data_IF_314581712218
#
_entry.id   IF_314581712218
#
_cell.length_a   1.000
_cell.length_b   1.000
_cell.length_c   1.000
_cell.angle_alpha   90.00
_cell.angle_beta   90.00
_cell.angle_gamma   90.00
#
_symmetry.space_group_name_H-M   'P 1'
#
loop_
_entity.id
_entity.type
_entity.pdbx_description
1 polymer ?
#
# COMPACT_ATOMS: atom_id res chain seq x y z
N UNK A 1 10.37 -5.45 5.25
CA UNK A 1 9.23 -4.76 4.59
C UNK A 1 8.83 -5.94 3.43
N UNK A 2 7.86 -6.83 3.97
CA UNK A 2 7.35 -7.79 2.93
C UNK A 2 6.63 -7.17 1.16
N UNK A 3 7.16 -7.68 0.53
CA UNK A 3 7.00 -7.85 -1.12
C UNK A 3 6.18 -8.34 -1.56
N UNK A 4 4.57 -8.14 -1.94
CA UNK A 4 3.64 -9.27 -2.80
C UNK A 4 3.36 -8.57 -3.55
N UNK A 5 4.12 -9.52 -4.70
CA UNK A 5 4.27 -9.52 -6.33
C UNK A 5 2.38 -9.92 -7.19
N UNK A 6 2.12 -10.98 -6.01
CA UNK A 6 0.71 -11.42 -6.52
C UNK A 6 -0.57 -10.32 -6.58
N UNK A 7 -0.15 -9.25 -5.85
CA UNK A 7 -1.58 -8.32 -5.61
C UNK A 7 -2.02 -8.19 -7.15
N UNK A 8 -1.10 -7.26 -7.88
CA UNK A 8 -1.06 -7.30 -9.29
C UNK A 8 -2.27 -8.48 -9.88
N UNK A 9 -1.81 -9.53 -9.60
CA UNK A 9 -2.54 -10.94 -10.54
C UNK A 9 -3.92 -10.82 -9.61
N UNK A 10 -3.58 -10.69 -8.41
CA UNK A 10 -5.08 -10.72 -7.74
C UNK A 10 -6.36 -9.72 -8.29
N UNK A 11 -5.70 -8.15 -8.36
CA UNK A 11 -6.54 -7.40 -8.65
C UNK A 11 -7.14 -7.24 -10.10
N UNK A 12 -6.65 -8.12 -10.75
CA UNK A 12 -6.30 -8.16 -12.31
C UNK A 12 -7.63 -9.29 -12.51
N UNK A 13 -7.35 -10.34 -11.45
CA UNK A 13 -8.83 -11.96 -11.23
C UNK A 13 -10.00 -11.05 -10.93
N UNK A 14 -9.93 -10.26 -9.88
CA UNK A 14 -11.18 -9.91 -9.12
C UNK A 14 -11.66 -8.75 -10.63
N UNK A 15 -11.02 -7.95 -11.33
CA UNK A 15 -12.00 -6.55 -12.32
C UNK A 15 -12.55 -8.16 -12.57
N UNK A 16 -11.57 -8.76 -13.69
CA UNK A 16 -12.16 -9.90 -14.81
C UNK A 16 -13.58 -10.40 -13.92
N UNK A 17 -13.54 -11.29 -12.99
CA UNK A 17 -14.40 -11.74 -12.37
C UNK A 17 -15.77 -10.86 -12.31
N UNK A 18 -15.66 -9.61 -11.46
CA UNK A 18 -16.56 -8.40 -11.47
C UNK A 18 -17.37 -8.29 -12.63
N UNK A 19 -16.57 -7.55 -13.85
CA UNK A 19 -16.95 -7.13 -15.40
C UNK A 19 -17.59 -8.83 -15.73
N UNK A 20 -17.11 -9.68 -15.82
CA UNK A 20 -17.89 -11.07 -16.01
C UNK A 20 -19.08 -11.35 -15.15
N UNK A 21 -19.19 -11.34 -14.19
CA UNK A 21 -20.18 -11.47 -13.12
C UNK A 21 -21.58 -10.45 -13.96
N UNK A 22 -21.05 -9.14 -13.88
CA UNK A 22 -22.07 -7.92 -13.87
C UNK A 22 -22.87 -8.47 -15.79
N UNK A 23 -21.47 -8.80 -16.18
CA UNK A 23 -22.11 -8.98 -17.94
C UNK A 23 -23.05 -10.02 -18.24
N UNK A 24 -22.95 -10.70 -17.33
CA UNK A 24 -23.86 -12.04 -17.25
C UNK A 24 -25.31 -12.00 -16.11
N UNK A 25 -25.62 -11.45 -15.18
CA UNK A 25 -26.07 -11.56 -13.94
C UNK A 25 -26.76 -10.17 -14.24
N UNK A 26 -26.63 -9.02 -14.34
CA UNK A 26 -27.50 -7.91 -14.35
C UNK A 26 -27.82 -7.56 -15.52
N UNK A 27 -28.16 -7.54 -16.48
CA UNK A 27 -28.25 -7.45 -17.59
C UNK A 27 -29.66 -6.29 -17.98
N UNK A 28 -29.89 -6.20 -16.64
CA UNK A 28 -31.98 -5.55 -16.51
C UNK A 28 -31.05 -4.11 -16.17
N UNK A 29 -29.89 -3.61 -15.31
CA UNK A 29 -29.28 -2.64 -15.51
C UNK A 29 -29.03 -2.01 -16.51
N UNK A 30 -28.09 -2.78 -17.20
CA UNK A 30 -27.62 -2.31 -19.07
C UNK A 30 -28.83 -2.43 -19.64
N UNK A 31 -29.69 -2.79 -19.60
CA UNK A 31 -31.05 -2.30 -20.31
C UNK A 31 -31.63 -1.09 -19.71
N UNK A 32 -31.89 -0.97 -18.73
CA UNK A 32 -32.64 0.55 -18.02
C UNK A 32 -31.02 1.70 -18.65
N UNK A 33 -30.05 1.14 -18.27
CA UNK A 33 -29.43 2.52 -18.73
C UNK A 33 -29.37 2.99 -20.86
N UNK A 34 -29.97 1.83 -21.04
CA UNK A 34 -30.10 2.25 -22.40
C UNK A 34 -31.37 2.88 -23.09
N UNK A 35 -32.11 3.31 -22.11
CA UNK A 35 -33.14 4.03 -22.18
C UNK A 35 -33.36 5.47 -22.66
N UNK A 36 -33.77 5.99 -23.77
CA UNK A 36 -33.37 6.92 -23.91
C UNK A 36 -33.84 8.77 -23.07
N UNK A 37 -35.09 8.16 -22.36
CA UNK A 37 -35.49 8.84 -21.33
C UNK A 37 -35.18 8.81 -19.84
N UNK A 38 -34.26 7.78 -19.74
CA UNK A 38 -33.78 7.87 -18.34
C UNK A 38 -32.98 8.71 -17.59
N UNK A 39 -32.86 9.99 -16.84
CA UNK A 39 -32.18 10.95 -16.20
C UNK A 39 -31.01 9.96 -15.50
N UNK A 40 -29.80 10.33 -15.59
CA UNK A 40 -28.98 10.02 -14.57
C UNK A 40 -29.12 9.34 -13.01
N UNK A 41 -30.14 10.37 -12.32
CA UNK A 41 -30.34 10.27 -10.99
C UNK A 41 -31.85 9.33 -10.94
N UNK A 42 -32.18 9.23 -11.67
CA UNK A 42 -33.33 7.39 -11.96
C UNK A 42 -33.01 6.72 -12.00
N UNK A 43 -31.48 6.34 -13.06
CA UNK A 43 -31.23 5.25 -12.91
C UNK A 43 -30.47 4.65 -11.43
N UNK A 44 -29.89 5.55 -10.83
CA UNK A 44 -29.07 5.30 -9.46
C UNK A 44 -30.16 4.75 -8.55
N UNK A 45 -31.65 5.16 -9.03
CA UNK A 45 -32.75 5.16 -7.21
C UNK A 45 -33.03 3.86 -7.89
N UNK A 46 -33.06 2.67 -8.82
CA UNK A 46 -33.23 1.71 -9.53
C UNK A 46 -32.75 0.54 -8.77
N UNK A 47 -33.78 -0.46 -8.14
CA UNK A 47 -33.42 -1.84 -7.32
C UNK A 47 -32.32 -2.24 -8.42
N UNK A 48 -32.80 -2.76 -9.73
CA UNK A 48 -31.21 -3.12 -10.61
C UNK A 48 -30.14 -2.28 -10.22
N UNK A 49 -29.89 -1.11 -10.32
CA UNK A 49 -28.77 -0.74 -10.05
C UNK A 49 -28.13 -0.69 -8.81
N UNK A 50 -28.34 -0.63 -7.97
CA UNK A 50 -28.42 -1.24 -6.04
C UNK A 50 -27.25 -2.45 -6.10
N UNK A 51 -28.33 -2.61 -6.58
CA UNK A 51 -27.70 -4.64 -6.08
C UNK A 51 -26.83 -4.78 -7.39
N UNK A 52 -26.49 -4.56 -8.31
CA UNK A 52 -25.32 -4.39 -9.21
C UNK A 52 -24.48 -3.78 -9.19
N UNK A 53 -24.69 -2.41 -7.87
CA UNK A 53 -23.26 -1.82 -7.47
C UNK A 53 -22.82 -2.52 -6.66
N UNK A 54 -23.70 -3.28 -5.19
CA UNK A 54 -23.44 -4.10 -4.36
C UNK A 54 -22.17 -5.12 -4.63
N UNK A 55 -22.97 -5.85 -6.27
CA UNK A 55 -22.34 -7.26 -6.27
C UNK A 55 -20.89 -6.99 -7.04
N UNK A 56 -20.72 -5.61 -7.54
CA UNK A 56 -19.64 -5.16 -8.57
C UNK A 56 -18.69 -4.22 -7.09
N UNK A 57 -18.97 -3.54 -6.01
CA UNK A 57 -17.73 -3.33 -4.66
C UNK A 57 -17.87 -4.60 -3.78
N UNK A 58 -18.35 -5.74 -4.05
CA UNK A 58 -18.39 -6.29 -2.79
C UNK A 58 -17.27 -7.46 -3.70
N UNK A 59 -17.51 -7.71 -5.37
CA UNK A 59 -16.42 -8.36 -5.77
C UNK A 59 -14.98 -8.06 -5.86
N UNK A 60 -14.98 -6.51 -6.15
CA UNK A 60 -13.91 -5.53 -6.19
C UNK A 60 -13.09 -5.30 -4.54
N UNK A 61 -14.21 -5.87 -3.78
CA UNK A 61 -13.69 -4.98 -2.10
C UNK A 61 -13.25 -3.73 -2.03
N UNK A 62 -14.10 -2.77 -2.70
CA UNK A 62 -14.36 -1.13 -2.71
C UNK A 62 -15.36 -0.84 -2.68
N UNK A 63 -15.86 0.05 -2.17
CA UNK A 63 -16.81 0.95 -2.38
C UNK A 63 -16.87 2.01 -3.75
N UNK A 64 -17.80 2.04 -4.42
CA UNK A 64 -17.67 3.29 -5.23
C UNK A 64 -19.22 4.15 -5.47
N UNK A 65 -18.96 5.12 -5.70
CA UNK A 65 -19.83 6.30 -5.71
C UNK A 65 -20.57 6.12 -6.84
N UNK A 66 -21.98 6.37 -6.81
CA UNK A 66 -23.37 6.09 -7.66
C UNK A 66 -22.96 6.38 -9.17
N UNK A 67 -21.91 7.63 -9.72
CA UNK A 67 -21.42 8.35 -10.45
C UNK A 67 -20.49 7.14 -11.47
N UNK A 68 -19.06 6.58 -10.25
CA UNK A 68 -18.70 5.77 -10.85
C UNK A 68 -18.95 4.77 -11.13
N UNK A 69 -19.75 3.97 -10.36
CA UNK A 69 -20.50 2.74 -11.13
C UNK A 69 -21.35 3.03 -12.06
N UNK A 70 -22.18 4.16 -12.54
CA UNK A 70 -23.22 4.69 -13.50
C UNK A 70 -22.28 4.47 -14.84
N UNK A 71 -20.80 4.93 -14.85
CA UNK A 71 -19.89 4.94 -15.46
C UNK A 71 -19.48 3.30 -16.61
N UNK A 72 -19.32 2.86 -15.66
CA UNK A 72 -19.14 1.27 -15.86
C UNK A 72 -20.91 0.56 -16.82
N UNK A 73 -21.65 1.14 -15.91
CA UNK A 73 -23.34 0.66 -16.52
C UNK A 73 -23.60 0.77 -18.17
N UNK A 74 -23.02 1.85 -18.34
CA UNK A 74 -23.63 3.09 -19.17
C UNK A 74 -22.28 2.43 -20.50
N UNK A 75 -21.33 2.08 -19.93
CA UNK A 75 -20.00 1.52 -20.82
C UNK A 75 -20.31 -0.10 -20.97
N UNK A 76 -21.50 -0.87 -20.32
CA UNK A 76 -21.79 -2.01 -20.64
C UNK A 76 -21.06 -2.97 -20.21
N UNK A 77 -20.01 -2.54 -19.16
CA UNK A 77 -19.26 -3.20 -18.69
C UNK A 77 -18.14 -3.61 -19.46
N UNK A 78 -18.09 -2.75 -20.83
CA UNK A 78 -17.13 -3.77 -21.90
C UNK A 78 -16.02 -4.04 -21.85
N UNK A 79 -15.37 -5.05 -22.43
CA UNK A 79 -13.91 -5.96 -22.55
C UNK A 79 -13.26 -4.47 -22.17
N UNK A 80 -12.90 -3.31 -23.33
CA UNK A 80 -12.54 -2.51 -23.36
C UNK A 80 -11.68 -1.91 -22.04
N UNK A 81 -13.00 -1.30 -21.35
CA UNK A 81 -12.89 -0.96 -19.79
C UNK A 81 -12.21 -1.54 -18.72
N UNK A 82 -12.30 -2.98 -19.00
CA UNK A 82 -11.76 -4.04 -18.14
C UNK A 82 -10.54 -4.01 -18.53
N UNK A 83 -9.64 -4.05 -19.75
CA UNK A 83 -8.90 -3.87 -20.16
C UNK A 83 -7.85 -2.26 -19.63
N UNK A 84 -8.19 -1.54 -19.87
CA UNK A 84 -8.19 -0.64 -19.86
C UNK A 84 -7.84 -0.02 -18.18
N UNK A 85 -8.83 -0.51 -17.42
CA UNK A 85 -8.55 -0.62 -15.90
C UNK A 85 -7.32 -1.75 -15.51
N UNK A 86 -7.50 -2.70 -16.31
CA UNK A 86 -5.89 -4.01 -15.71
C UNK A 86 -4.78 -3.29 -16.39
N UNK A 87 -4.51 -2.64 -17.34
CA UNK A 87 -3.44 -1.86 -17.88
C UNK A 87 -3.12 -0.52 -16.56
N UNK A 88 -3.56 0.24 -16.31
CA UNK A 88 -3.42 1.44 -15.52
C UNK A 88 -2.58 0.86 -14.34
N UNK A 89 -3.31 -0.16 -13.77
CA UNK A 89 -3.17 -0.90 -12.62
C UNK A 89 -1.79 -1.94 -12.52
N UNK A 90 -1.70 -2.50 -13.73
CA UNK A 90 -0.37 -3.50 -14.05
C UNK A 90 1.01 -2.56 -14.22
N UNK A 91 0.81 -1.57 -14.94
CA UNK A 91 1.91 -0.40 -15.44
C UNK A 91 2.45 -0.21 -13.35
N UNK A 92 0.98 0.71 -13.25
CA UNK A 92 1.56 1.35 -11.43
C UNK A 92 2.12 0.60 -10.90
N UNK A 93 1.55 -0.50 -10.68
CA UNK A 93 2.12 -1.86 -9.49
C UNK A 93 3.77 -2.54 -10.14
N UNK A 94 4.10 -2.16 -11.07
CA UNK A 94 5.56 -2.25 -11.32
C UNK A 94 6.60 -1.38 -10.58
N UNK A 95 5.91 -0.52 -9.29
CA UNK A 95 6.44 0.29 -8.65
C UNK A 95 6.52 -0.74 -7.09
N UNK A 96 7.38 -0.09 -6.28
CA UNK A 96 7.06 -0.45 -4.94
C UNK A 96 6.14 0.78 -4.25
N UNK A 97 4.87 0.28 -3.87
CA UNK A 97 3.47 1.02 -3.17
C UNK A 97 3.24 0.73 -1.52
N UNK A 98 3.80 1.90 -0.87
CA UNK A 98 3.66 1.89 0.36
C UNK A 98 2.01 2.64 1.08
N UNK A 99 1.79 2.19 2.17
CA UNK A 99 0.35 2.84 2.75
C UNK A 99 0.50 4.69 3.04
N UNK A 100 1.94 4.34 3.41
CA UNK A 100 2.57 5.86 3.85
C UNK A 100 4.43 5.68 3.89
N UNK A 101 4.44 6.69 2.89
CA UNK A 101 5.83 7.07 2.50
C UNK A 101 6.74 7.69 3.52
N UNK A 102 6.07 8.59 4.49
CA UNK A 102 6.36 9.35 5.34
C UNK A 102 7.20 8.14 6.80
N UNK A 103 6.29 7.49 6.73
CA UNK A 103 6.74 5.83 8.00
C UNK A 103 7.92 5.51 7.36
N UNK A 104 8.47 5.35 6.33
CA UNK A 104 9.34 4.92 5.45
C UNK A 104 9.98 5.47 5.45
N UNK A 105 10.17 6.60 5.55
CA UNK A 105 11.46 7.49 5.39
C UNK A 105 12.33 7.87 6.82
N UNK A 106 11.31 7.99 7.79
CA UNK A 106 11.60 8.04 9.33
C UNK A 106 12.37 6.66 9.58
N UNK A 107 12.44 5.73 9.27
CA UNK A 107 12.74 4.17 9.68
C UNK A 107 14.30 4.07 8.56
N UNK A 108 14.28 4.63 7.62
CA UNK A 108 15.55 4.30 6.74
C UNK A 108 16.55 4.88 6.41
N UNK A 109 17.41 5.67 7.67
CA UNK A 109 18.12 5.92 7.84
C UNK A 109 19.49 4.88 7.24
N UNK A 110 19.29 3.67 6.89
CA UNK A 110 20.46 2.67 6.69
C UNK A 110 19.83 1.22 5.38
N UNK A 111 18.60 1.86 5.05
CA UNK A 111 18.42 0.74 3.54
C UNK A 111 17.09 0.34 4.27
N UNK A 112 16.38 -0.71 3.21
CA UNK A 112 15.26 -1.51 4.06
C UNK A 112 16.03 -3.02 3.58
N UNK A 113 15.18 -3.90 4.64
CA UNK A 113 15.54 -5.15 3.97
C UNK A 113 13.62 -5.57 3.42
N UNK A 114 13.80 -5.77 2.16
CA UNK A 114 12.67 -7.02 1.62
C UNK A 114 12.73 -7.74 1.65
N UNK A 115 11.39 -8.55 1.95
CA UNK A 115 11.32 -9.75 2.08
C UNK A 115 10.29 -10.16 0.98
N UNK A 116 10.61 -10.91 -0.19
CA UNK A 116 9.67 -11.54 -1.36
C UNK A 116 8.96 -12.64 -0.85
N UNK A 117 7.35 -12.21 -1.21
CA UNK A 117 6.38 -13.32 -0.94
C UNK A 117 6.13 -13.83 -2.19
N UNK A 118 6.92 -15.22 -2.07
CA UNK A 118 6.49 -16.09 -3.31
C UNK A 118 5.40 -17.06 -3.12
N UNK A 119 4.47 -17.48 -4.69
CA UNK A 119 3.18 -18.11 -4.65
C UNK A 119 3.64 -19.57 -3.71
N UNK A 120 4.20 -20.13 -3.64
CA UNK A 120 4.66 -21.36 -2.64
C UNK A 120 4.71 -21.10 -1.14
N UNK A 121 4.56 -20.04 -0.67
CA UNK A 121 4.64 -19.99 0.87
C UNK A 121 5.88 -20.18 1.50
N UNK A 122 6.82 -20.19 1.38
CA UNK A 122 7.87 -20.71 1.73
C UNK A 122 9.32 -20.11 1.32
N UNK A 123 9.42 -19.58 0.25
CA UNK A 123 10.91 -19.05 0.35
C UNK A 123 10.40 -17.33 0.06
N UNK A 124 10.92 -16.90 1.44
CA UNK A 124 11.39 -15.12 1.39
C UNK A 124 13.54 -15.09 1.17
N UNK A 125 13.08 -14.42 -0.65
CA UNK A 125 13.88 -14.00 -0.58
C UNK A 125 14.43 -12.99 -0.11
N UNK A 126 15.68 -12.37 0.44
CA UNK A 126 15.85 -11.19 1.23
C UNK A 126 16.22 -9.96 0.30
N UNK A 127 16.27 -9.08 0.30
CA UNK A 127 17.28 -8.57 -0.57
C UNK A 127 16.81 -6.74 0.19
N UNK A 128 17.92 -6.30 0.07
CA UNK A 128 18.68 -4.82 0.73
C UNK A 128 18.26 -4.02 0.00
N UNK A 129 17.11 -2.99 -0.10
CA UNK A 129 16.59 -1.93 -1.32
C UNK A 129 17.00 -0.26 -0.26
N UNK A 130 18.44 0.22 -0.98
CA UNK A 130 19.13 1.24 -0.75
C UNK A 130 18.11 2.54 -1.09
N UNK A 131 17.52 2.37 -2.50
CA UNK A 131 16.47 3.62 -2.67
C UNK A 131 14.95 3.86 -2.99
N UNK A 132 15.17 4.38 -1.34
CA UNK A 132 13.92 5.00 -1.23
C UNK A 132 12.57 5.91 -1.11
N UNK A 133 13.49 6.85 -2.05
CA UNK A 133 13.04 7.05 -2.91
C UNK A 133 12.58 6.97 -3.94
N UNK A 134 12.74 5.80 -4.42
CA UNK A 134 11.93 5.29 -6.07
C UNK A 134 10.75 4.43 -5.52
N UNK A 135 10.28 4.63 -4.03
CA UNK A 135 8.90 3.91 -3.24
C UNK A 135 8.03 5.22 -3.77
N UNK A 136 6.99 4.60 -4.06
CA UNK A 136 5.56 5.49 -3.92
C UNK A 136 4.42 4.99 -2.93
N UNK A 137 3.44 6.23 -2.48
CA UNK A 137 2.78 5.90 -2.02
C UNK A 137 1.26 5.70 -2.31
N UNK A 138 0.21 5.02 -1.62
CA UNK A 138 -1.10 5.19 -2.47
C UNK A 138 -1.47 6.20 -3.83
N UNK A 139 -1.10 7.48 -3.19
CA UNK A 139 -1.15 8.90 -3.54
C UNK A 139 -0.32 8.84 -4.71
N UNK A 140 1.04 8.94 -4.55
CA UNK A 140 1.88 8.95 -5.76
C UNK A 140 1.01 7.69 -6.80
N UNK A 141 0.83 6.78 -6.49
CA UNK A 141 0.50 5.65 -7.75
C UNK A 141 -1.04 6.31 -8.23
N UNK A 142 -1.57 6.97 -7.09
CA UNK A 142 -3.06 7.50 -8.28
C UNK A 142 -2.96 8.26 -8.86
N UNK A 143 -1.88 9.40 -8.84
CA UNK A 143 -1.07 10.41 -9.11
C UNK A 143 -0.21 10.27 -10.57
N UNK A 144 -0.28 8.94 -10.75
CA UNK A 144 0.85 8.45 -11.58
C UNK A 144 -0.72 7.95 -12.63
N UNK A 145 -1.46 7.25 -12.16
CA UNK A 145 -2.87 6.98 -12.78
C UNK A 145 -3.27 7.97 -13.39
N UNK A 146 -3.47 9.54 -13.18
CA UNK A 146 -4.36 10.81 -13.99
C UNK A 146 -3.40 10.77 -14.97
N UNK A 147 -1.14 11.07 -14.92
CA UNK A 147 -0.35 11.24 -16.03
C UNK A 147 -0.97 10.61 -16.84
N UNK A 148 -1.18 9.36 -16.65
CA UNK A 148 -0.65 7.99 -17.75
C UNK A 148 -2.63 8.27 -18.30
N UNK A 149 -4.09 8.69 -17.69
CA UNK A 149 -4.90 8.26 -18.19
C UNK A 149 -5.02 9.92 -18.95
N UNK A 150 -3.94 10.94 -18.69
CA UNK A 150 -4.31 12.31 -19.97
C UNK A 150 -3.80 11.52 -21.23
N UNK A 151 -2.90 10.99 -21.15
CA UNK A 151 -1.82 10.94 -22.68
C UNK A 151 -2.64 9.39 -23.53
N UNK A 152 -3.51 8.86 -22.71
CA UNK A 152 -4.15 7.44 -22.93
C UNK A 152 -5.55 8.14 -23.57
N UNK A 153 -6.38 9.08 -22.80
CA UNK A 153 -7.53 9.38 -23.63
C UNK A 153 -7.85 10.38 -24.12
N UNK A 154 -6.47 11.17 -24.91
CA UNK A 154 -6.07 12.16 -25.65
C UNK A 154 -6.49 11.64 -27.17
N UNK A 155 -6.16 10.21 -27.24
CA UNK A 155 -5.70 9.23 -28.48
C UNK A 155 -6.70 9.24 -29.25
N UNK A 156 -6.71 8.97 -30.01
CA UNK A 156 -7.72 8.99 -31.51
C UNK A 156 -9.00 7.64 -31.24
N UNK A 157 -8.23 6.95 -31.06
CA UNK A 157 -8.73 5.20 -30.54
C UNK A 157 -9.47 5.79 -29.32
N UNK A 158 -9.62 6.62 -28.71
CA UNK A 158 -10.29 6.58 -27.01
C UNK A 158 -11.25 7.37 -27.15
N UNK A 159 -11.35 8.35 -27.90
CA UNK A 159 -12.46 8.91 -27.67
C UNK A 159 -14.29 8.76 -27.69
N UNK A 160 -14.35 7.45 -27.60
CA UNK A 160 -15.62 7.07 -27.52
C UNK A 160 -15.84 7.18 -26.06
N UNK A 161 -14.91 6.65 -25.16
CA UNK A 161 -14.80 6.53 -23.92
C UNK A 161 -14.61 7.74 -23.40
N UNK A 162 -13.91 8.84 -23.89
CA UNK A 162 -13.74 10.33 -23.30
C UNK A 162 -14.63 10.62 -22.34
N UNK A 163 -16.12 10.56 -22.98
CA UNK A 163 -16.94 11.58 -21.52
C UNK A 163 -17.44 10.72 -19.99
N UNK A 164 -16.62 9.58 -20.11
CA UNK A 164 -15.98 8.68 -19.09
C UNK A 164 -15.12 8.03 -18.57
N UNK A 165 -14.03 8.56 -18.99
CA UNK A 165 -12.51 9.30 -18.74
C UNK A 165 -12.33 8.89 -17.22
N UNK A 166 -13.04 9.89 -16.37
CA UNK A 166 -12.89 10.75 -15.19
C UNK A 166 -13.22 9.37 -14.35
N UNK A 167 -14.52 9.58 -14.89
CA UNK A 167 -15.07 8.05 -13.81
C UNK A 167 -14.06 6.71 -13.98
N UNK A 168 -13.79 6.37 -15.27
CA UNK A 168 -12.93 5.00 -15.28
C UNK A 168 -11.71 5.18 -14.51
N UNK A 169 -10.83 6.68 -14.48
CA UNK A 169 -9.71 6.60 -13.66
C UNK A 169 -10.29 6.50 -12.70
N UNK A 170 -11.00 7.32 -12.04
CA UNK A 170 -11.29 7.07 -10.50
C UNK A 170 -12.17 5.70 -10.07
N UNK A 171 -12.33 5.08 -10.92
CA UNK A 171 -12.83 3.49 -10.69
C UNK A 171 -10.88 2.71 -10.43
N UNK A 172 -10.22 3.72 -11.28
CA UNK A 172 -8.97 2.65 -11.44
C UNK A 172 -7.82 2.86 -9.96
N UNK A 173 -7.91 4.73 -9.39
CA UNK A 173 -7.63 5.01 -8.68
C UNK A 173 -8.30 4.69 -7.03
N UNK A 174 -9.22 4.25 -7.22
CA UNK A 174 -10.12 3.06 -6.07
C UNK A 174 -9.14 1.73 -5.98
N UNK A 175 -8.92 1.32 -7.04
CA UNK A 175 -8.17 -0.06 -6.77
C UNK A 175 -7.08 -0.50 -7.03
N UNK A 176 -5.89 0.53 -6.78
CA UNK A 176 -4.94 0.74 -6.15
C UNK A 176 -4.69 0.61 -4.87
N UNK A 177 -3.66 -0.81 -4.42
CA UNK A 177 -3.32 -1.57 -3.36
C UNK A 177 -1.69 -1.11 -2.92
N UNK A 178 -1.40 -1.26 -2.12
CA UNK A 178 0.09 -1.41 -1.24
C UNK A 178 0.42 -2.59 -1.48
N UNK A 179 0.96 -2.74 -2.17
CA UNK A 179 1.93 -3.86 -2.60
C UNK A 179 3.58 -4.32 -1.70
N UNK A 180 4.03 -2.96 -0.73
CA UNK A 180 4.96 -3.25 0.18
C UNK A 180 4.33 -3.08 1.55
N UNK A 181 4.41 -3.86 2.15
CA UNK A 181 3.83 -3.85 3.69
C UNK A 181 5.25 -4.16 5.05
N UNK A 182 4.82 -3.50 6.20
CA UNK A 182 5.95 -2.98 6.87
C UNK A 182 5.50 -4.57 8.02
N UNK A 183 6.92 -5.48 7.65
CA UNK A 183 6.74 -6.33 8.94
C UNK A 183 6.91 -6.37 10.22
N UNK A 184 5.71 -5.68 11.40
CA UNK A 184 6.38 -5.56 12.50
C UNK A 184 6.97 -6.40 13.21
N UNK A 185 6.73 -7.55 13.26
CA UNK A 185 7.30 -8.88 13.61
C UNK A 185 8.28 -8.98 13.51
N UNK A 186 8.82 -9.53 12.70
CA UNK A 186 10.22 -9.66 11.72
C UNK A 186 10.89 -8.51 12.32
N UNK A 187 10.96 -7.16 11.88
CA UNK A 187 11.47 -6.16 12.75
C UNK A 187 11.53 -6.08 13.85
N UNK A 188 10.37 -6.13 14.47
CA UNK A 188 11.06 -6.21 16.10
C UNK A 188 11.80 -7.48 16.86
N UNK A 189 11.59 -8.77 15.92
CA UNK A 189 12.90 -9.94 16.49
C UNK A 189 14.04 -9.93 15.82
N UNK A 190 14.42 -9.00 14.70
CA UNK A 190 15.57 -8.25 14.11
C UNK A 190 16.28 -7.59 15.47
N UNK A 191 15.43 -6.35 15.89
CA UNK A 191 16.25 -5.46 17.02
C UNK A 191 16.41 -6.00 18.18
N UNK A 192 15.97 -7.39 18.78
CA UNK A 192 15.95 -7.69 20.04
C UNK A 192 16.79 -9.26 19.68
N UNK A 193 17.48 -9.33 18.67
CA UNK A 193 18.51 -10.28 18.27
C UNK A 193 19.78 -9.28 18.05
N UNK A 194 19.59 -8.03 17.97
CA UNK A 194 21.00 -6.74 17.27
C UNK A 194 21.20 -6.63 19.29
N UNK A 195 20.09 -6.08 20.04
CA UNK A 195 19.91 -5.19 20.87
C UNK A 195 20.49 -6.86 22.06
N UNK A 196 20.60 -8.13 21.79
CA UNK A 196 21.01 -9.16 23.03
C UNK A 196 22.67 -9.80 22.55
N UNK A 197 22.98 -9.31 20.98
CA UNK A 197 24.48 -9.33 20.76
C UNK A 197 25.18 -8.12 20.72
N UNK A 198 24.65 -6.82 21.38
CA UNK A 198 25.44 -6.02 21.90
C UNK A 198 25.89 -5.95 22.96
N UNK A 199 27.29 -6.48 23.24
CA UNK A 199 28.13 -6.93 24.10
C UNK A 199 27.85 -5.83 25.39
N UNK A 200 27.44 -5.34 26.88
CA UNK A 200 27.70 -4.79 27.38
C UNK A 200 29.56 -3.57 27.20
N UNK A 201 29.35 -2.97 27.26
CA UNK A 201 30.52 -2.09 27.52
C UNK A 201 31.45 -2.54 29.03
N UNK A 202 32.22 -3.78 29.00
CA UNK A 202 32.45 -3.79 30.45
C UNK A 202 33.85 -2.25 30.78
N UNK A 203 33.28 -1.34 31.31
CA UNK A 203 34.22 -0.51 31.99
C UNK A 203 34.96 -0.89 33.15
N UNK A 204 36.03 -1.70 33.04
CA UNK A 204 36.74 -1.70 34.50
C UNK A 204 37.12 -0.77 35.14
N UNK A 205 37.01 -0.60 36.41
CA UNK A 205 37.53 0.52 37.18
C UNK A 205 38.43 -0.19 38.44
N UNK A 206 39.49 0.27 38.43
CA UNK A 206 40.57 -0.04 39.25
C UNK A 206 40.26 0.41 40.62
N UNK A 207 40.48 -0.18 42.20
CA UNK A 207 40.03 0.01 43.18
C UNK A 207 41.40 1.13 43.29
N UNK A 208 40.11 2.29 43.51
CA UNK A 208 41.76 3.58 43.94
C UNK A 208 41.18 4.44 42.78
N UNK A 209 41.07 4.21 41.56
CA UNK A 209 40.74 5.08 40.90
C UNK A 209 39.73 6.43 40.69
N UNK A 210 39.66 7.24 39.98
CA UNK A 210 39.33 8.47 40.02
C UNK A 210 38.23 8.56 38.95
N UNK A 211 36.89 8.68 39.53
CA UNK A 211 35.71 8.60 38.26
C UNK A 211 35.74 9.65 37.94
N UNK A 212 36.02 10.66 39.00
CA UNK A 212 35.59 11.97 38.71
C UNK A 212 36.44 13.14 39.38
N UNK A 213 37.49 14.12 39.03
CA UNK A 213 38.24 14.37 39.55
C UNK A 213 37.79 15.73 39.94
N UNK A 214 38.43 16.49 41.01
CA UNK A 214 38.05 17.62 41.43
C UNK A 214 38.14 19.03 40.68
N UNK A 215 37.09 19.79 40.22
CA UNK A 215 36.38 20.90 39.52
C UNK A 215 36.31 20.02 38.08
N UNK A 216 36.11 18.55 37.50
CA UNK A 216 35.68 18.24 36.81
C UNK A 216 34.13 18.33 36.49
N UNK A 217 33.46 18.59 35.12
CA UNK A 217 31.48 19.06 35.07
C UNK A 217 31.22 17.15 34.90
N UNK A 218 30.37 16.81 35.89
CA UNK A 218 29.73 15.63 35.84
C UNK A 218 29.15 15.20 34.45
N UNK A 219 29.66 14.55 34.05
CA UNK A 219 28.67 14.00 32.46
C UNK A 219 28.17 12.74 32.77
N UNK A 220 27.34 12.22 31.41
CA UNK A 220 26.51 11.07 31.38
C UNK A 220 27.00 9.81 32.06
N UNK A 221 28.20 9.95 31.58
CA UNK A 221 29.08 8.67 31.41
C UNK A 221 29.73 8.33 33.03
N UNK A 222 29.61 9.44 33.93
CA UNK A 222 29.92 9.71 35.32
C UNK A 222 29.03 9.23 35.81
N UNK A 223 27.32 9.69 35.64
CA UNK A 223 26.74 9.34 36.05
C UNK A 223 26.30 7.64 36.00
N UNK A 224 25.97 7.00 34.93
CA UNK A 224 26.34 6.05 34.62
C UNK A 224 26.94 4.58 35.58
N UNK A 225 28.46 5.16 35.80
CA UNK A 225 29.57 4.56 36.61
C UNK A 225 29.04 4.53 37.65
N UNK A 226 28.49 6.15 38.85
CA UNK A 226 28.12 5.65 40.00
C UNK A 226 26.60 5.03 40.36
N UNK A 227 25.95 5.19 39.83
CA UNK A 227 24.80 4.28 39.81
C UNK A 227 25.39 2.67 39.85
N UNK A 228 25.96 2.28 38.87
CA UNK A 228 26.00 1.00 38.61
C UNK A 228 26.86 0.32 39.86
N UNK A 229 27.89 1.52 40.42
CA UNK A 229 28.54 0.81 41.68
C UNK A 229 27.86 1.01 42.94
N UNK A 230 27.00 1.70 42.75
CA UNK A 230 25.40 2.06 43.92
C UNK A 230 24.72 0.32 43.91
N UNK A 231 24.20 0.31 43.04
CA UNK A 231 23.82 -1.30 42.67
C UNK A 231 24.47 -2.15 43.33
N UNK A 232 25.61 -2.49 42.53
CA UNK A 232 26.79 -3.30 42.97
C UNK A 232 26.82 -3.29 44.72
N UNK A 233 27.16 -2.16 45.32
CA UNK A 233 26.93 -1.70 46.76
C UNK A 233 25.91 -2.62 47.44
N UNK A 234 24.81 -2.25 46.89
CA UNK A 234 23.51 -3.01 47.45
C UNK A 234 23.19 -4.14 47.68
N UNK A 235 23.97 -5.15 46.33
CA UNK A 235 24.08 -6.60 46.25
C UNK A 235 24.64 -7.40 46.81
N UNK A 236 26.15 -6.48 47.21
CA UNK A 236 26.96 -7.51 48.33
C UNK A 236 27.03 -7.27 50.14
N UNK A 237 25.29 -6.43 50.75
CA UNK A 237 24.92 -6.72 51.50
C UNK A 237 23.85 -7.25 51.61
#
# INVERSE_FOLDING_TARGET
YDYDRRISGQIKARINRAFSTLRKQHQAVITLSERKNMAAGELEKTEAFLEAKKTFSEALEVDFTDGQFEAMVRTKFAPRVERILTHFLADVNLNLIVSNKELLKTETGRGVTLNRVDDEGGRRSEMVFNNVSAVIDVEGARAEIDEKAKAFFDGPHNRVLAPFADRIVAVAKRLVMPNLTLNRQETESRRRLVEQEIKPVLVKINKGESIVRYGETINKRHLTILRQMEQNSRNDN
#
